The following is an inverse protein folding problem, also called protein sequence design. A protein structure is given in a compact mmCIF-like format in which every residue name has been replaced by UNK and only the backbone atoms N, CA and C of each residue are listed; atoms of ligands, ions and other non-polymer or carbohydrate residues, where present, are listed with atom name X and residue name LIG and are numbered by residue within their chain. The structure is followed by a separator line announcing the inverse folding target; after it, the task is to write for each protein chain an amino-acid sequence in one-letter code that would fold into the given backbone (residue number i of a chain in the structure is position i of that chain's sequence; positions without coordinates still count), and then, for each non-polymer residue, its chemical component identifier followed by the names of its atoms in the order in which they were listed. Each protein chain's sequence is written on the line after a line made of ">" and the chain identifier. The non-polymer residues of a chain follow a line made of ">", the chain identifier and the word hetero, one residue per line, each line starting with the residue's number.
data_IF_795880795439
#
_entry.id   IF_795880795439
#
_cell.length_a   1.000
_cell.length_b   1.000
_cell.length_c   1.000
_cell.angle_alpha   90.00
_cell.angle_beta   90.00
_cell.angle_gamma   90.00
#
_symmetry.space_group_name_H-M   'P 1'
#
loop_
_entity.id
_entity.type
_entity.pdbx_description
1 polymer ?
#
# COMPACT_ATOMS: atom_id res chain seq x y z
N UNK A 1 43.84 11.94 -20.37
CA UNK A 1 42.69 12.08 -19.54
C UNK A 1 41.54 11.56 -20.71
N UNK A 2 40.80 10.09 -19.99
CA UNK A 2 39.65 9.75 -20.93
C UNK A 2 38.34 10.69 -20.42
N UNK A 3 37.61 11.30 -21.71
CA UNK A 3 36.54 12.00 -21.48
C UNK A 3 35.72 10.85 -21.52
N UNK A 4 34.55 11.19 -20.65
CA UNK A 4 33.87 9.79 -20.86
C UNK A 4 33.16 9.71 -22.25
N UNK A 5 33.21 8.83 -23.37
CA UNK A 5 32.44 8.63 -24.14
C UNK A 5 31.11 8.32 -23.95
N UNK A 6 30.26 9.08 -24.20
CA UNK A 6 28.81 9.21 -24.36
C UNK A 6 28.60 9.47 -25.92
N UNK A 7 28.30 7.91 -26.30
CA UNK A 7 28.07 8.51 -27.84
C UNK A 7 26.23 8.57 -27.73
N UNK A 8 25.85 8.43 -28.85
CA UNK A 8 24.39 8.26 -29.39
C UNK A 8 23.41 7.63 -28.98
N UNK A 9 24.18 6.50 -29.09
CA UNK A 9 23.44 5.62 -28.37
C UNK A 9 23.01 5.01 -26.86
N UNK A 10 23.56 5.57 -26.32
CA UNK A 10 23.74 5.53 -24.95
C UNK A 10 22.38 6.58 -24.57
N UNK A 11 22.45 7.61 -25.37
CA UNK A 11 21.20 8.63 -24.96
C UNK A 11 19.98 8.12 -25.76
N UNK A 12 20.25 7.67 -26.86
CA UNK A 12 19.26 6.72 -27.19
C UNK A 12 18.52 5.74 -26.23
N UNK A 13 19.62 4.62 -25.96
CA UNK A 13 18.95 3.83 -24.96
C UNK A 13 18.21 4.18 -23.48
N UNK A 14 19.29 5.33 -22.86
CA UNK A 14 18.68 5.81 -22.13
C UNK A 14 16.92 6.29 -22.10
N UNK A 15 17.03 7.39 -23.25
CA UNK A 15 15.80 7.91 -23.65
C UNK A 15 14.40 7.25 -23.84
N UNK A 16 15.02 5.75 -24.25
CA UNK A 16 13.44 4.72 -24.58
C UNK A 16 13.38 4.25 -23.24
N UNK A 17 14.30 3.55 -22.29
CA UNK A 17 14.36 2.66 -21.14
C UNK A 17 13.14 4.13 -20.29
N UNK A 18 13.71 4.86 -20.45
CA UNK A 18 13.18 6.48 -19.32
C UNK A 18 11.22 5.93 -20.09
N UNK A 19 10.91 6.15 -21.37
CA UNK A 19 9.74 6.29 -21.62
C UNK A 19 9.41 4.79 -21.37
N UNK A 20 9.72 3.44 -21.40
CA UNK A 20 9.21 2.60 -21.01
C UNK A 20 8.98 2.33 -19.55
N UNK A 21 9.57 3.09 -18.96
CA UNK A 21 9.73 2.90 -17.50
C UNK A 21 8.42 3.89 -16.93
N UNK A 22 8.16 4.74 -17.48
CA UNK A 22 7.16 5.84 -16.81
C UNK A 22 5.43 5.73 -17.43
N UNK A 23 5.93 4.76 -18.75
CA UNK A 23 4.60 4.21 -19.63
C UNK A 23 4.16 2.94 -18.48
N UNK A 24 5.49 1.98 -18.63
CA UNK A 24 4.86 1.21 -16.80
C UNK A 24 4.89 1.67 -15.73
N UNK A 25 4.92 2.65 -15.39
CA UNK A 25 4.73 3.05 -13.81
C UNK A 25 2.68 3.86 -13.69
N UNK A 26 2.55 4.38 -14.77
CA UNK A 26 1.45 4.98 -15.43
C UNK A 26 0.37 3.93 -15.35
N UNK A 27 0.82 2.89 -16.08
CA UNK A 27 -0.43 1.53 -16.44
C UNK A 27 -0.84 1.03 -14.61
N UNK A 28 0.80 1.24 -13.58
CA UNK A 28 0.94 0.48 -12.21
C UNK A 28 -0.28 1.82 -11.58
N UNK A 29 0.02 2.86 -11.94
CA UNK A 29 -1.18 3.43 -10.89
C UNK A 29 -2.19 3.52 -11.26
N UNK A 30 -2.92 3.22 -12.55
CA UNK A 30 -4.18 3.01 -12.60
C UNK A 30 -4.74 1.81 -11.65
N UNK A 31 -3.74 0.59 -11.70
CA UNK A 31 -4.32 -0.37 -11.03
C UNK A 31 -3.30 -1.21 -10.20
N UNK A 32 -2.99 -0.50 -9.54
CA UNK A 32 -2.37 -0.65 -8.54
C UNK A 32 -2.15 -2.28 -7.52
N UNK A 33 -3.68 -2.13 -7.26
CA UNK A 33 -4.24 -3.52 -6.21
C UNK A 33 -4.02 -4.53 -7.17
N UNK A 34 -4.63 -4.51 -8.68
CA UNK A 34 -4.34 -5.88 -9.18
C UNK A 34 -2.87 -6.05 -9.25
N UNK A 35 -2.29 -5.02 -10.19
CA UNK A 35 -0.74 -5.40 -10.13
C UNK A 35 0.11 -5.67 -9.24
N UNK A 36 -0.07 -5.14 -8.05
CA UNK A 36 0.28 -5.87 -6.66
C UNK A 36 0.11 -7.04 -6.23
N UNK A 37 -1.00 -7.19 -6.65
CA UNK A 37 -1.66 -8.83 -6.52
C UNK A 37 -1.17 -9.82 -7.46
N UNK A 38 -1.05 -9.47 -8.58
CA UNK A 38 -0.13 -10.32 -9.91
C UNK A 38 1.18 -10.32 -9.55
N UNK A 39 2.38 -9.20 -9.25
CA UNK A 39 3.29 -9.47 -8.55
C UNK A 39 3.22 -10.05 -7.38
N UNK A 40 2.59 -10.13 -6.68
CA UNK A 40 2.54 -11.04 -5.16
C UNK A 40 2.51 -12.49 -5.80
N UNK A 41 1.63 -12.84 -7.05
CA UNK A 41 1.51 -14.31 -7.49
C UNK A 41 2.59 -14.54 -8.07
N UNK A 42 3.75 -13.93 -8.77
CA UNK A 42 5.14 -14.19 -9.00
C UNK A 42 6.08 -14.20 -7.96
N UNK A 43 5.96 -14.26 -6.70
CA UNK A 43 6.44 -14.12 -5.84
C UNK A 43 7.49 -12.58 -5.29
N UNK A 44 6.55 -12.05 -5.99
CA UNK A 44 7.47 -10.83 -5.98
C UNK A 44 6.90 -9.61 -5.06
N UNK A 45 7.11 -9.82 -3.69
CA UNK A 45 6.71 -8.78 -2.85
C UNK A 45 6.69 -7.30 -3.27
N UNK A 46 5.97 -6.30 -3.47
CA UNK A 46 5.94 -5.24 -3.10
C UNK A 46 5.88 -4.66 -1.83
N UNK A 47 6.92 -3.80 -1.63
CA UNK A 47 6.83 -2.98 -0.27
C UNK A 47 5.68 -2.26 -0.60
N UNK A 48 4.58 -2.33 0.25
CA UNK A 48 3.94 -1.16 0.30
C UNK A 48 4.37 -0.47 1.05
N UNK A 49 4.19 0.51 0.62
CA UNK A 49 4.61 2.32 1.34
C UNK A 49 3.99 1.73 2.55
N UNK A 50 5.29 1.16 3.92
CA UNK A 50 4.73 0.91 5.40
C UNK A 50 4.02 2.29 5.88
N UNK A 51 2.59 1.99 6.28
CA UNK A 51 1.68 2.69 6.50
C UNK A 51 2.57 3.48 7.37
N UNK A 52 2.51 5.25 6.51
CA UNK A 52 4.13 5.78 7.18
C UNK A 52 4.63 6.05 8.52
N UNK A 53 5.79 5.70 8.80
CA UNK A 53 6.39 5.23 9.78
C UNK A 53 5.92 6.31 10.90
N UNK A 54 5.27 6.28 11.69
CA UNK A 54 4.15 6.19 12.91
C UNK A 54 5.12 7.51 13.33
N UNK A 55 6.36 7.12 13.42
CA UNK A 55 7.48 8.19 14.54
C UNK A 55 7.61 9.62 13.81
N UNK A 56 7.33 9.88 12.44
CA UNK A 56 7.36 10.72 11.37
C UNK A 56 6.20 11.06 11.06
N UNK A 57 5.15 11.54 11.59
CA UNK A 57 3.86 11.80 11.51
C UNK A 57 4.22 13.00 12.98
N UNK A 58 2.96 14.04 12.24
CA UNK A 58 3.18 15.37 13.31
C UNK A 58 1.80 14.98 14.57
N UNK A 59 1.59 15.30 15.77
CA UNK A 59 0.80 15.27 16.85
C UNK A 59 -0.73 15.02 16.23
N UNK A 60 -1.02 16.21 14.91
CA UNK A 60 -2.19 15.77 14.63
C UNK A 60 -2.64 15.00 13.80
N UNK A 61 -2.22 14.63 13.42
CA UNK A 61 -1.74 13.19 12.09
C UNK A 61 -1.72 11.69 13.32
N UNK A 62 -0.75 11.89 14.33
CA UNK A 62 -1.09 10.52 15.13
C UNK A 62 -2.87 10.58 15.92
N UNK A 63 -3.14 11.98 16.43
CA UNK A 63 -4.36 11.70 17.06
C UNK A 63 -5.49 11.32 16.75
N UNK A 64 -5.74 12.13 14.81
CA UNK A 64 -6.91 11.57 13.80
C UNK A 64 -6.26 10.01 13.67
N UNK A 65 -5.00 9.35 13.88
CA UNK A 65 -4.86 8.08 13.49
C UNK A 65 -5.48 7.20 14.48
N UNK A 66 -5.54 7.39 15.61
CA UNK A 66 -6.38 6.89 16.77
C UNK A 66 -7.34 7.14 17.07
N UNK A 67 -7.87 8.16 16.61
CA UNK A 67 -9.49 8.57 16.58
C UNK A 67 -10.10 7.40 16.09
N UNK A 68 -9.36 7.38 14.34
CA UNK A 68 -9.61 6.41 13.56
C UNK A 68 -10.03 4.55 14.00
N UNK A 69 -8.74 4.52 14.73
CA UNK A 69 -8.52 3.41 15.53
C UNK A 69 -9.32 2.96 16.15
N UNK A 70 -9.55 4.25 17.29
CA UNK A 70 -10.88 3.54 18.10
C UNK A 70 -12.28 3.16 17.69
N UNK A 71 -12.80 4.07 16.58
CA UNK A 71 -13.98 3.57 15.91
C UNK A 71 -13.20 2.35 15.36
N UNK A 72 -12.90 2.03 14.60
CA UNK A 72 -12.91 0.43 13.99
C UNK A 72 -12.97 -0.69 15.45
N UNK A 73 -12.24 -0.17 16.23
CA UNK A 73 -12.24 -1.42 17.48
C UNK A 73 -13.67 -1.24 18.16
N UNK A 74 -14.49 0.16 17.96
CA UNK A 74 -15.82 0.02 18.74
C UNK A 74 -16.96 -0.86 17.63
N UNK A 75 -16.71 -0.99 16.32
CA UNK A 75 -17.04 -1.46 15.08
C UNK A 75 -17.13 -2.92 15.45
N UNK A 76 -15.50 -2.86 15.74
CA UNK A 76 -15.71 -4.67 16.20
C UNK A 76 -16.26 -5.26 17.22
N UNK A 77 -16.09 -4.57 18.15
CA UNK A 77 -16.63 -5.20 19.06
C UNK A 77 -18.34 -5.44 19.22
N UNK A 78 -18.81 -4.56 18.85
CA UNK A 78 -20.79 -4.27 18.27
C UNK A 78 -20.50 -5.75 17.49
N UNK A 79 -19.53 -5.87 16.50
CA UNK A 79 -19.72 -6.97 15.47
C UNK A 79 -19.71 -8.23 16.35
N UNK A 80 -19.03 -8.20 17.39
CA UNK A 80 -18.53 -9.43 18.14
C UNK A 80 -19.78 -10.06 19.11
N UNK A 81 -20.29 -8.55 19.71
CA UNK A 81 -21.23 -8.92 20.69
C UNK A 81 -22.65 -9.18 19.77
N UNK A 82 -23.09 -8.62 18.42
CA UNK A 82 -23.92 -8.86 17.79
C UNK A 82 -24.10 -10.29 17.58
N UNK A 83 -22.77 -11.08 17.70
CA UNK A 83 -22.69 -12.56 16.89
C UNK A 83 -22.82 -13.24 18.46
N UNK A 84 -23.46 -12.93 19.64
CA UNK A 84 -23.33 -13.83 20.42
C UNK A 84 -25.34 -13.91 20.41
N UNK A 85 -25.29 -15.54 20.26
CA UNK A 85 -26.54 -16.01 20.07
C UNK A 85 -27.17 -15.78 21.67
N UNK A 86 -28.10 -15.17 21.45
CA UNK A 86 -29.06 -15.44 23.36
C UNK A 86 -29.17 -16.93 23.37
N UNK A 87 -28.28 -17.59 24.54
CA UNK A 87 -28.37 -18.88 24.95
C UNK A 87 -27.93 -18.33 26.63
N UNK A 88 -29.29 -17.55 27.37
CA UNK A 88 -29.76 -18.13 28.54
C UNK A 88 -30.65 -17.52 28.40
N UNK A 89 -32.11 -17.90 28.41
CA UNK A 89 -33.02 -18.11 28.45
C UNK A 89 -33.35 -19.50 28.25
N UNK A 90 -34.48 -19.93 28.90
CA UNK A 90 -35.76 -21.71 29.05
C UNK A 90 -34.13 -22.91 29.60
N UNK A 91 -33.74 -22.55 31.38
CA UNK A 91 -34.00 -23.89 31.81
C UNK A 91 -34.81 -23.93 33.04
N UNK A 92 -35.35 -24.26 33.76
CA UNK A 92 -36.64 -24.69 34.46
C UNK A 92 -36.08 -24.01 36.03
#
# INVERSE_FOLDING_TARGET
>A
MNQFGITRDHVTGFVVGVGVAAAGYYVYLKNKEQVDEMLANYGIRVPQPEQGDLSKLTLEELMLKKETIEDLIAEKEMALEDSQPLADSSAE
#
